data_IF_837100678035
#
_entry.id   IF_837100678035
#
_cell.length_a   1.000
_cell.length_b   1.000
_cell.length_c   1.000
_cell.angle_alpha   90.00
_cell.angle_beta   90.00
_cell.angle_gamma   90.00
#
_symmetry.space_group_name_H-M   'P 1'
#
loop_
_entity.id
_entity.type
_entity.pdbx_description
1 polymer ?
#
# COMPACT_ATOMS: atom_id res chain seq x y z
N UNK A 1 -18.91 59.34 -26.73
CA UNK A 1 -18.98 58.49 -25.77
C UNK A 1 -19.55 57.29 -26.19
N UNK A 2 -19.59 56.58 -27.46
CA UNK A 2 -19.96 55.62 -28.06
C UNK A 2 -18.99 54.93 -28.41
N UNK A 3 -17.70 55.32 -28.79
CA UNK A 3 -16.27 54.89 -29.57
C UNK A 3 -15.69 54.42 -28.45
N UNK A 4 -15.82 54.63 -26.84
CA UNK A 4 -14.80 54.08 -25.66
C UNK A 4 -15.13 53.55 -25.32
N UNK A 5 -16.92 52.81 -25.56
CA UNK A 5 -17.52 51.81 -25.15
C UNK A 5 -17.42 50.23 -25.56
N UNK A 6 -17.02 50.36 -27.05
CA UNK A 6 -16.80 49.22 -28.16
C UNK A 6 -15.23 49.01 -27.77
N UNK A 7 -14.57 50.16 -27.24
CA UNK A 7 -13.12 49.57 -26.99
C UNK A 7 -12.61 48.92 -25.55
N UNK A 8 -13.36 48.95 -24.95
CA UNK A 8 -13.63 48.50 -23.89
C UNK A 8 -13.88 46.83 -24.12
N UNK A 9 -15.10 46.41 -24.63
CA UNK A 9 -15.36 45.58 -25.14
C UNK A 9 -14.66 44.69 -25.96
N UNK A 10 -13.82 45.24 -26.53
CA UNK A 10 -12.62 44.36 -27.41
C UNK A 10 -11.62 44.19 -26.94
N UNK A 11 -11.36 44.79 -25.58
CA UNK A 11 -10.16 44.27 -24.69
C UNK A 11 -10.72 43.06 -24.10
N UNK A 12 -11.88 43.38 -23.20
CA UNK A 12 -12.43 42.54 -22.60
C UNK A 12 -12.74 40.63 -23.24
N UNK A 13 -12.88 40.81 -24.50
CA UNK A 13 -13.05 40.04 -25.22
C UNK A 13 -11.50 39.50 -25.94
N UNK A 14 -10.31 40.08 -25.57
CA UNK A 14 -9.25 39.46 -25.79
C UNK A 14 -8.49 38.82 -24.48
N UNK A 15 -8.99 39.00 -23.75
CA UNK A 15 -8.53 38.81 -22.28
C UNK A 15 -8.98 36.86 -22.27
N UNK A 16 -10.22 36.45 -22.70
CA UNK A 16 -10.48 35.40 -22.31
C UNK A 16 -10.20 34.39 -23.04
N UNK A 17 -8.92 34.69 -23.92
CA UNK A 17 -8.59 33.22 -25.41
C UNK A 17 -7.28 32.94 -24.61
N UNK A 18 -6.45 33.88 -23.69
CA UNK A 18 -5.29 32.93 -22.79
C UNK A 18 -5.87 32.11 -21.96
N UNK A 19 -6.54 31.27 -22.27
CA UNK A 19 -7.00 29.81 -21.60
C UNK A 19 -5.54 28.91 -21.79
N UNK A 20 -4.23 28.70 -20.92
CA UNK A 20 -3.19 28.10 -21.13
C UNK A 20 -4.33 26.90 -21.39
N UNK A 21 -4.07 26.20 -22.30
CA UNK A 21 -4.13 25.02 -23.05
C UNK A 21 -2.64 24.21 -22.09
N UNK A 22 -3.23 23.59 -20.96
CA UNK A 22 -2.10 22.83 -20.51
C UNK A 22 -1.81 21.76 -21.16
N UNK A 23 -0.71 21.36 -22.12
CA UNK A 23 -0.46 20.66 -23.06
C UNK A 23 -0.31 19.55 -21.99
N UNK A 24 -0.62 18.13 -21.56
CA UNK A 24 -0.01 17.44 -20.67
C UNK A 24 0.22 16.52 -22.12
N UNK A 25 1.49 16.71 -22.11
CA UNK A 25 2.38 15.27 -22.44
C UNK A 25 2.32 14.12 -22.53
N UNK A 26 1.23 13.51 -22.46
CA UNK A 26 1.14 12.26 -22.64
C UNK A 26 1.92 12.09 -22.93
N UNK A 27 3.52 11.12 -22.32
CA UNK A 27 4.58 10.05 -23.06
C UNK A 27 3.69 9.20 -23.67
N UNK A 28 3.92 8.90 -24.45
CA UNK A 28 3.11 7.51 -25.59
C UNK A 28 3.57 6.43 -24.48
N UNK A 29 1.59 6.18 -24.82
CA UNK A 29 0.79 5.40 -23.79
C UNK A 29 1.19 3.87 -23.83
N UNK A 30 2.03 3.40 -24.74
CA UNK A 30 2.16 2.21 -25.55
C UNK A 30 3.18 1.44 -24.53
N UNK A 31 4.07 2.44 -23.69
CA UNK A 31 5.23 1.92 -22.86
C UNK A 31 4.64 1.43 -21.73
N UNK A 32 3.60 2.29 -21.50
CA UNK A 32 2.93 2.14 -19.83
C UNK A 32 1.62 0.86 -19.40
N UNK A 33 1.35 0.61 -20.62
CA UNK A 33 0.56 -0.49 -20.52
C UNK A 33 0.93 -1.80 -20.00
N UNK A 34 1.62 -1.87 -18.83
CA UNK A 34 2.31 -3.02 -18.07
C UNK A 34 1.21 -3.93 -18.06
N UNK A 35 1.27 -5.18 -18.39
CA UNK A 35 0.52 -6.25 -17.37
C UNK A 35 0.63 -6.26 -15.84
N UNK A 36 -0.03 -6.33 -15.10
CA UNK A 36 0.39 -6.26 -13.91
C UNK A 36 1.47 -7.81 -13.25
N UNK A 37 1.04 -8.49 -13.78
CA UNK A 37 1.82 -9.06 -13.78
C UNK A 37 3.51 -9.17 -13.47
N UNK A 38 3.91 -7.85 -14.89
CA UNK A 38 5.19 -7.67 -14.62
C UNK A 38 5.54 -6.87 -13.24
N UNK A 39 4.77 -6.78 -12.27
CA UNK A 39 5.33 -5.86 -10.96
C UNK A 39 5.05 -7.13 -9.97
N UNK A 40 4.94 -8.53 -10.47
CA UNK A 40 4.99 -9.08 -9.30
C UNK A 40 5.40 -10.07 -9.53
N UNK A 41 5.90 -10.72 -8.27
CA UNK A 41 7.10 -11.64 -8.06
C UNK A 41 6.62 -12.71 -8.91
N UNK A 42 7.71 -13.60 -9.95
CA UNK A 42 7.45 -14.61 -10.71
C UNK A 42 6.91 -15.75 -9.86
N UNK A 43 5.77 -16.26 -10.92
CA UNK A 43 4.67 -17.04 -9.80
C UNK A 43 5.09 -18.55 -10.33
N UNK A 44 6.46 -19.02 -9.99
CA UNK A 44 7.45 -20.39 -10.60
C UNK A 44 7.72 -20.69 -9.45
N UNK A 45 7.56 -22.22 -9.37
CA UNK A 45 8.12 -23.16 -7.72
C UNK A 45 9.51 -22.75 -7.93
N UNK A 46 10.01 -22.39 -6.94
CA UNK A 46 11.10 -22.55 -6.10
C UNK A 46 11.76 -20.83 -6.00
N UNK A 47 11.44 -20.13 -6.71
CA UNK A 47 11.24 -18.68 -6.78
C UNK A 47 10.94 -17.99 -5.42
N UNK A 48 11.67 -17.22 -4.47
CA UNK A 48 11.51 -16.41 -3.80
C UNK A 48 11.70 -15.12 -3.75
N UNK A 49 11.50 -14.13 -2.65
CA UNK A 49 12.08 -12.76 -2.09
C UNK A 49 11.92 -12.63 -0.62
N UNK A 50 12.78 -12.70 -0.41
CA UNK A 50 13.42 -12.13 1.28
C UNK A 50 12.95 -10.60 2.04
N UNK A 51 13.06 -10.16 2.67
CA UNK A 51 12.63 -9.20 3.25
C UNK A 51 13.32 -8.97 4.79
N UNK A 52 13.67 -7.59 4.92
CA UNK A 52 13.99 -7.17 6.01
C UNK A 52 12.20 -6.55 7.19
N UNK A 53 11.49 -6.86 8.01
CA UNK A 53 10.42 -6.95 8.42
C UNK A 53 10.64 -6.04 9.65
N UNK A 54 10.46 -4.81 9.68
CA UNK A 54 9.97 -4.19 10.40
C UNK A 54 8.82 -4.31 11.92
N UNK A 55 8.92 -4.45 12.88
CA UNK A 55 7.09 -4.59 13.23
C UNK A 55 7.43 -3.64 14.16
N UNK A 56 6.77 -2.47 14.44
CA UNK A 56 6.34 -2.00 15.62
C UNK A 56 5.31 -2.54 16.37
N UNK A 57 5.62 -3.08 17.81
CA UNK A 57 4.24 -3.21 18.34
C UNK A 57 3.95 -2.26 19.37
N UNK A 58 2.60 -1.91 20.30
CA UNK A 58 2.45 -1.41 21.41
C UNK A 58 2.39 -2.65 22.42
N UNK A 59 3.13 -1.95 23.57
CA UNK A 59 2.96 -2.86 25.15
C UNK A 59 2.49 -2.46 26.48
N UNK A 60 2.48 -2.71 27.37
CA UNK A 60 2.21 -2.07 28.68
C UNK A 60 0.82 -1.50 28.77
N UNK A 61 0.05 -2.46 27.59
CA UNK A 61 -1.43 -1.52 27.03
C UNK A 61 -1.13 -0.65 26.49
N UNK A 62 -0.44 -0.33 25.46
CA UNK A 62 -0.12 0.42 24.23
C UNK A 62 0.07 1.91 25.26
N UNK A 63 1.09 1.83 26.11
CA UNK A 63 1.56 3.12 26.81
C UNK A 63 3.31 3.16 26.35
N UNK A 64 3.48 1.85 25.85
CA UNK A 64 5.22 1.51 25.62
C UNK A 64 5.14 1.26 24.19
N UNK A 65 5.97 1.32 23.32
CA UNK A 65 6.85 0.97 21.91
C UNK A 65 7.56 0.07 21.30
N UNK A 66 7.89 -0.58 20.81
CA UNK A 66 9.08 -1.19 20.32
C UNK A 66 8.84 -1.81 18.90
N UNK A 67 10.11 -1.88 18.36
CA UNK A 67 10.32 -2.13 16.65
C UNK A 67 11.28 -3.35 16.87
N UNK A 68 10.57 -4.87 16.71
CA UNK A 68 11.03 -6.03 16.18
C UNK A 68 11.43 -5.89 15.16
N UNK A 69 12.43 -6.60 14.48
CA UNK A 69 13.09 -6.71 13.44
C UNK A 69 13.10 -8.20 12.96
N UNK A 70 12.98 -8.87 11.79
CA UNK A 70 12.74 -10.06 11.45
C UNK A 70 13.55 -10.06 9.62
N UNK A 71 14.06 -11.30 9.68
CA UNK A 71 13.54 -11.65 8.14
C UNK A 71 12.81 -12.44 7.70
N UNK A 72 11.84 -11.99 6.48
CA UNK A 72 10.58 -12.58 6.03
C UNK A 72 11.10 -13.23 4.84
N UNK A 73 11.24 -14.38 4.55
CA UNK A 73 11.62 -15.26 2.87
C UNK A 73 9.56 -15.75 2.34
N UNK A 74 9.23 -15.39 1.57
CA UNK A 74 8.24 -15.61 0.90
C UNK A 74 8.97 -16.73 -0.20
N UNK A 75 8.34 -17.68 -0.12
CA UNK A 75 8.75 -19.25 -1.48
C UNK A 75 7.00 -19.63 -1.74
N UNK A 76 7.46 -19.08 -3.13
CA UNK A 76 6.45 -20.17 -3.94
C UNK A 76 6.49 -21.28 -4.37
N UNK A 77 5.65 -22.07 -3.33
CA UNK A 77 6.03 -23.56 -3.48
C UNK A 77 5.76 -24.44 -3.97
N UNK A 78 4.17 -24.30 -4.58
CA UNK A 78 3.42 -24.85 -5.95
C UNK A 78 2.15 -24.21 -6.36
N UNK A 79 1.78 -24.36 -7.60
CA UNK A 79 1.06 -24.37 -8.38
C UNK A 79 -0.60 -25.38 -8.00
N UNK A 80 -1.96 -24.19 -8.29
CA UNK A 80 -2.89 -25.80 -8.19
C UNK A 80 -3.86 -25.04 -8.87
N UNK A 81 -5.11 -25.11 -9.14
CA UNK A 81 -5.93 -24.75 -9.90
C UNK A 81 -7.07 -24.34 -8.59
N UNK A 82 -7.63 -23.45 -8.42
CA UNK A 82 -8.80 -22.89 -7.84
C UNK A 82 -10.44 -23.22 -7.95
N UNK A 83 -10.97 -22.48 -6.81
CA UNK A 83 -12.48 -22.99 -7.02
C UNK A 83 -13.21 -22.66 -8.34
N UNK A 84 -12.53 -21.47 -8.43
CA UNK A 84 -12.92 -20.53 -9.97
C UNK A 84 -12.41 -21.10 -11.18
N UNK A 85 -11.69 -22.36 -11.14
CA UNK A 85 -11.13 -22.68 -12.32
C UNK A 85 -9.65 -21.37 -12.67
N UNK A 86 -8.91 -20.89 -12.27
CA UNK A 86 -8.27 -20.21 -12.22
C UNK A 86 -6.41 -20.61 -11.78
N UNK A 87 -5.55 -20.67 -12.58
CA UNK A 87 -4.32 -20.99 -11.76
C UNK A 87 -3.97 -20.12 -10.66
N UNK A 88 -3.72 -20.74 -9.75
CA UNK A 88 -3.20 -20.33 -8.40
C UNK A 88 -1.80 -20.59 -7.92
N UNK A 89 -1.40 -20.10 -6.99
CA UNK A 89 -0.16 -20.56 -6.08
C UNK A 89 0.08 -20.39 -4.72
N UNK A 90 0.57 -21.03 -4.42
CA UNK A 90 0.58 -21.36 -2.49
C UNK A 90 2.53 -20.96 -2.57
N UNK A 91 2.32 -19.70 -1.55
CA UNK A 91 3.13 -18.98 -1.20
C UNK A 91 3.49 -19.17 0.03
N UNK A 92 4.82 -19.65 0.99
CA UNK A 92 4.87 -19.86 2.37
C UNK A 92 5.81 -18.74 2.42
N UNK A 93 5.50 -17.66 3.73
CA UNK A 93 6.18 -17.38 4.48
C UNK A 93 6.92 -17.88 5.73
N UNK A 94 8.39 -17.67 5.67
CA UNK A 94 9.00 -18.11 6.64
C UNK A 94 9.58 -16.93 7.29
N UNK A 95 9.90 -16.84 8.42
CA UNK A 95 10.38 -15.84 9.39
C UNK A 95 12.13 -16.51 10.31
N UNK A 96 13.07 -15.79 10.04
CA UNK A 96 14.35 -16.17 10.70
C UNK A 96 14.21 -14.24 11.50
N UNK A 97 15.56 -14.72 12.89
CA UNK A 97 16.02 -13.37 13.44
C UNK A 97 16.78 -12.89 12.36
N UNK A 98 17.23 -11.63 12.22
CA UNK A 98 18.21 -11.04 11.34
C UNK A 98 19.38 -11.78 11.12
N UNK A 99 19.97 -13.08 12.00
CA UNK A 99 20.85 -13.47 11.51
C UNK A 99 20.66 -14.50 10.45
N UNK A 100 19.66 -14.76 10.37
CA UNK A 100 19.03 -15.80 8.64
C UNK A 100 19.56 -17.40 8.94
N UNK A 101 19.97 -17.21 10.32
CA UNK A 101 20.48 -18.81 10.85
C UNK A 101 19.40 -20.07 10.46
N UNK A 102 18.26 -19.99 10.86
CA UNK A 102 16.89 -20.55 11.48
C UNK A 102 15.58 -19.75 10.77
N UNK A 103 15.35 -20.66 9.93
CA UNK A 103 13.87 -20.33 8.97
C UNK A 103 12.59 -21.19 9.79
N UNK A 104 11.56 -20.51 10.15
CA UNK A 104 10.43 -21.17 10.79
C UNK A 104 9.03 -20.59 9.31
N UNK A 105 8.76 -21.56 9.26
CA UNK A 105 7.33 -21.08 8.47
C UNK A 105 6.26 -20.62 9.20
N UNK A 106 5.76 -19.27 9.03
CA UNK A 106 5.05 -18.41 9.78
C UNK A 106 3.70 -18.51 9.45
N UNK A 107 3.27 -18.43 8.05
CA UNK A 107 2.25 -18.22 6.92
C UNK A 107 2.39 -18.92 5.82
N UNK A 108 1.48 -19.03 5.22
CA UNK A 108 0.98 -19.44 4.08
C UNK A 108 -0.09 -18.34 3.07
N UNK A 109 0.11 -17.87 1.94
CA UNK A 109 -1.10 -17.29 1.05
C UNK A 109 -1.33 -17.77 -0.02
N UNK A 110 -2.25 -17.34 -0.50
CA UNK A 110 -2.32 -17.52 -2.44
C UNK A 110 -1.97 -16.55 -3.12
N UNK A 111 -2.25 -17.02 -4.74
CA UNK A 111 -1.47 -15.64 -5.26
C UNK A 111 -2.64 -16.27 -6.60
N UNK A 112 -3.14 -15.61 -6.90
CA UNK A 112 -4.33 -15.77 -8.34
C UNK A 112 -4.04 -14.36 -9.45
N UNK A 113 -2.82 -14.60 -10.01
CA UNK A 113 -2.65 -13.45 -11.21
C UNK A 113 -3.10 -14.05 -12.54
N UNK A 114 -3.42 -12.92 -12.54
CA UNK A 114 -3.85 -13.06 -14.76
C UNK A 114 -2.81 -11.38 -15.06
N UNK A 115 -3.37 -11.68 -16.52
CA UNK A 115 -2.89 -10.11 -17.55
C UNK A 115 -3.58 -9.20 -17.01
N UNK A 116 -4.88 -9.17 -16.20
CA UNK A 116 -5.89 -8.25 -15.59
C UNK A 116 -5.54 -7.48 -13.83
N UNK A 117 -5.24 -8.75 -13.40
CA UNK A 117 -5.47 -8.63 -11.77
C UNK A 117 -4.38 -9.83 -11.07
N UNK A 118 -4.02 -9.03 -10.35
CA UNK A 118 -3.36 -9.60 -9.21
C UNK A 118 -3.44 -9.87 -7.69
N UNK A 119 -4.69 -11.23 -7.69
CA UNK A 119 -5.24 -10.95 -6.48
C UNK A 119 -4.43 -11.86 -5.29
N UNK A 120 -4.05 -11.73 -4.32
CA UNK A 120 -3.52 -12.36 -2.98
C UNK A 120 -4.89 -12.81 -1.99
N UNK A 121 -4.73 -13.85 -1.19
CA UNK A 121 -5.59 -14.50 -0.31
C UNK A 121 -5.02 -14.47 0.61
N UNK A 122 -4.32 -14.01 2.09
CA UNK A 122 -3.60 -14.06 2.96
C UNK A 122 -4.74 -13.88 4.57
N UNK A 123 -4.79 -14.78 5.22
CA UNK A 123 -5.60 -14.55 6.84
C UNK A 123 -6.93 -14.91 6.31
N UNK A 124 -7.12 -15.81 4.79
CA UNK A 124 -8.67 -15.47 4.87
C UNK A 124 -8.98 -14.45 3.92
N UNK A 125 -8.22 -12.98 3.76
CA UNK A 125 -9.13 -12.23 3.48
C UNK A 125 -8.18 -11.91 2.25
N UNK A 126 -8.45 -11.61 1.25
CA UNK A 126 -8.74 -11.37 -0.13
C UNK A 126 -8.58 -9.78 -1.13
N UNK A 127 -7.32 -9.35 -1.46
CA UNK A 127 -7.04 -8.33 -1.62
C UNK A 127 -7.05 -8.27 -3.33
N UNK A 128 -7.34 -7.24 -4.33
CA UNK A 128 -6.83 -6.97 -5.41
C UNK A 128 -5.60 -5.98 -5.31
N UNK A 129 -4.40 -6.91 -5.24
CA UNK A 129 -3.33 -6.42 -4.79
C UNK A 129 -2.85 -5.07 -6.10
N UNK A 130 -3.30 -5.67 -7.34
CA UNK A 130 -2.48 -4.58 -8.55
C UNK A 130 -3.78 -5.37 -9.91
N UNK A 131 -3.95 -4.09 -10.46
CA UNK A 131 -5.16 -3.98 -11.81
C UNK A 131 -4.78 -3.41 -12.90
N UNK A 132 -5.23 -3.91 -13.96
CA UNK A 132 -4.93 -3.39 -15.70
C UNK A 132 -5.63 -2.12 -15.58
N UNK A 133 -4.90 -1.47 -16.54
CA UNK A 133 -4.17 -1.04 -16.74
C UNK A 133 -2.43 -0.44 -15.80
N UNK A 134 -1.58 -1.06 -15.90
CA UNK A 134 -0.77 -0.20 -14.32
C UNK A 134 -0.41 1.24 -14.96
N UNK A 135 -1.42 1.81 -15.13
CA UNK A 135 -1.23 3.81 -15.44
C UNK A 135 -1.26 4.34 -14.03
N UNK A 136 -0.55 6.05 -14.64
CA UNK A 136 -0.21 6.53 -13.29
C UNK A 136 -1.80 6.76 -12.77
N UNK A 137 -2.01 6.88 -11.78
CA UNK A 137 -3.60 7.48 -11.31
C UNK A 137 -4.42 6.84 -11.61
N UNK A 138 -4.41 5.64 -12.20
CA UNK A 138 -5.63 4.48 -12.31
C UNK A 138 -5.64 4.00 -10.89
N UNK A 139 -7.47 3.83 -10.65
CA UNK A 139 -7.69 3.75 -9.30
C UNK A 139 -8.36 2.85 -8.99
N UNK A 140 -8.61 1.68 -8.55
CA UNK A 140 -9.80 0.59 -7.82
C UNK A 140 -10.00 0.15 -6.47
N UNK A 141 -11.21 -0.36 -6.53
CA UNK A 141 -11.40 -0.69 -4.85
C UNK A 141 -11.02 -2.23 -4.64
N UNK A 142 -9.55 -2.09 -4.32
CA UNK A 142 -8.60 -3.20 -3.82
C UNK A 142 -9.17 -4.32 -2.70
N UNK A 143 -9.93 -3.53 -1.88
CA UNK A 143 -10.28 -4.24 -0.67
C UNK A 143 -11.96 -4.89 -0.87
N UNK A 144 -12.40 -5.02 -2.41
CA UNK A 144 -13.64 -4.78 -2.28
C UNK A 144 -14.41 -6.61 -1.84
N UNK A 145 -13.15 -7.56 -1.75
CA UNK A 145 -13.70 -8.45 -1.73
C UNK A 145 -13.74 -8.83 0.11
N UNK A 146 -13.10 -8.29 0.96
CA UNK A 146 -12.93 -7.89 2.68
C UNK A 146 -14.32 -7.73 3.33
N UNK A 147 -14.72 -9.23 4.14
CA UNK A 147 -15.75 -8.69 5.20
C UNK A 147 -15.69 -7.63 6.10
N UNK A 148 -16.83 -7.32 6.25
CA UNK A 148 -16.48 -6.25 7.43
C UNK A 148 -16.21 -6.59 8.48
N UNK A 149 -15.23 -5.33 8.91
CA UNK A 149 -14.35 -4.96 9.89
C UNK A 149 -13.39 -6.54 10.27
N UNK A 150 -12.43 -6.37 8.88
CA UNK A 150 -11.95 -7.38 8.73
C UNK A 150 -10.54 -7.86 10.10
N UNK A 151 -10.42 -6.71 10.78
CA UNK A 151 -9.33 -6.60 11.75
C UNK A 151 -9.80 -6.80 13.13
N UNK A 152 -11.34 -6.44 13.45
CA UNK A 152 -11.92 -6.40 14.82
C UNK A 152 -11.75 -6.69 15.97
N UNK A 153 -11.08 -8.27 15.64
CA UNK A 153 -10.96 -9.23 16.35
C UNK A 153 -9.17 -9.23 16.55
N UNK A 154 -9.34 -8.63 15.78
CA UNK A 154 -7.03 -8.28 16.61
C UNK A 154 -6.90 -6.89 16.87
N UNK A 155 -7.31 -5.97 16.74
CA UNK A 155 -7.70 -4.40 16.96
C UNK A 155 -8.97 -4.12 17.30
N UNK A 156 -9.28 -3.59 18.97
CA UNK A 156 -10.41 -2.81 19.10
C UNK A 156 -10.19 -1.60 18.50
N UNK A 157 -10.88 -1.31 16.93
CA UNK A 157 -10.93 -0.38 16.97
C UNK A 157 -12.59 0.55 16.67
N UNK A 158 -12.54 1.29 17.06
CA UNK A 158 -13.86 1.91 17.07
C UNK A 158 -14.68 1.86 15.78
N UNK A 159 -15.93 1.38 15.34
CA UNK A 159 -16.48 2.31 14.10
C UNK A 159 -16.59 3.07 13.60
N UNK A 160 -16.28 4.04 14.56
CA UNK A 160 -15.79 5.57 13.72
C UNK A 160 -14.67 5.68 13.00
N UNK A 161 -13.87 4.80 12.86
CA UNK A 161 -12.76 4.99 11.95
C UNK A 161 -13.44 4.79 10.41
N UNK A 162 -13.63 6.27 9.93
CA UNK A 162 -14.13 6.67 9.09
C UNK A 162 -13.78 6.25 7.18
N UNK A 163 -13.29 4.69 7.95
CA UNK A 163 -12.57 4.12 6.58
C UNK A 163 -13.04 2.48 6.92
N UNK A 164 -14.66 2.66 6.15
CA UNK A 164 -14.63 1.42 5.55
C UNK A 164 -13.46 0.43 5.02
N UNK A 165 -12.61 -0.53 5.11
CA UNK A 165 -11.42 -0.97 4.51
C UNK A 165 -11.98 -1.31 3.60
N UNK A 166 -13.15 -2.13 2.84
CA UNK A 166 -13.88 -2.53 1.59
C UNK A 166 -14.26 -1.47 0.52
N UNK A 167 -14.28 -0.29 0.82
CA UNK A 167 -14.20 0.78 0.41
C UNK A 167 -13.00 1.60 -0.35
N UNK A 168 -11.84 1.03 0.21
CA UNK A 168 -10.50 2.25 -0.32
C UNK A 168 -10.06 1.71 -1.91
N UNK A 169 -10.12 3.12 -2.06
CA UNK A 169 -9.24 2.54 -3.68
C UNK A 169 -7.99 3.02 -3.23
N UNK A 170 -7.39 1.85 -4.19
CA UNK A 170 -5.60 1.75 -4.14
C UNK A 170 -5.86 2.83 -5.65
N UNK A 171 -4.63 3.17 -5.32
CA UNK A 171 -4.13 4.53 -6.70
C UNK A 171 -2.67 4.04 -7.47
N UNK A 172 -2.76 3.70 -8.45
CA UNK A 172 -0.96 3.82 -9.10
C UNK A 172 -0.54 5.16 -8.51
N UNK A 173 1.02 5.20 -8.31
CA UNK A 173 2.10 6.29 -8.26
C UNK A 173 2.66 6.23 -9.10
N UNK A 174 3.60 6.93 -9.47
CA UNK A 174 5.10 7.12 -9.54
C UNK A 174 5.25 5.42 -11.21
N UNK A 175 4.51 5.47 -11.77
CA UNK A 175 4.33 4.46 -12.90
C UNK A 175 5.49 4.69 -13.49
N UNK A 176 6.59 3.71 -13.61
CA UNK A 176 7.59 3.16 -14.67
C UNK A 176 8.46 4.49 -13.97
N UNK A 177 8.57 4.88 -13.21
CA UNK A 177 9.75 5.76 -12.14
C UNK A 177 10.74 4.90 -11.38
N UNK A 178 12.14 5.21 -11.84
CA UNK A 178 12.97 4.62 -10.90
C UNK A 178 12.49 4.91 -8.92
N UNK A 179 13.59 3.89 -8.53
CA UNK A 179 12.72 3.98 -6.65
C UNK A 179 14.18 3.78 -6.06
N UNK A 180 14.31 4.36 -5.55
CA UNK A 180 16.00 4.02 -4.64
C UNK A 180 15.50 3.62 -3.05
N UNK A 181 15.93 2.50 -2.29
CA UNK A 181 15.75 2.04 -1.42
C UNK A 181 17.16 1.51 -0.54
N UNK A 182 17.78 2.26 -0.02
CA UNK A 182 18.98 2.43 0.44
C UNK A 182 19.57 2.54 -0.64
N UNK A 183 20.49 1.89 -0.91
CA UNK A 183 21.84 1.67 -1.57
C UNK A 183 21.62 1.15 -3.10
N UNK A 184 20.24 0.07 -3.11
CA UNK A 184 19.54 0.01 -4.76
C UNK A 184 18.82 0.69 -4.95
N UNK A 185 18.85 0.67 -5.90
CA UNK A 185 18.28 1.53 -7.10
C UNK A 185 17.64 0.34 -8.30
N UNK A 186 16.17 0.85 -8.44
CA UNK A 186 15.01 -0.05 -9.12
C UNK A 186 15.12 0.99 -10.45
N UNK A 187 15.09 0.43 -11.78
CA UNK A 187 15.04 1.25 -12.90
C UNK A 187 13.41 1.68 -13.31
N UNK A 188 12.72 0.66 -12.85
CA UNK A 188 10.98 0.48 -12.98
C UNK A 188 10.12 0.20 -11.67
N UNK A 189 9.98 1.03 -11.87
CA UNK A 189 8.61 0.63 -10.06
C UNK A 189 6.95 1.20 -10.38
N UNK A 190 6.21 0.92 -9.63
CA UNK A 190 4.94 1.22 -9.30
C UNK A 190 4.62 1.24 -8.31
N UNK A 191 3.99 2.61 -7.48
CA UNK A 191 3.69 2.75 -6.01
C UNK A 191 2.08 2.50 -6.34
N UNK A 192 1.44 1.71 -5.08
CA UNK A 192 -0.05 1.53 -4.89
C UNK A 192 -0.03 2.39 -3.96
N UNK A 193 -0.79 3.14 -3.59
CA UNK A 193 -0.88 4.16 -2.32
C UNK A 193 -2.66 3.67 -2.46
N UNK A 194 -2.85 2.85 -0.91
CA UNK A 194 -3.86 2.30 -0.66
C UNK A 194 -4.47 2.98 0.34
N UNK A 195 -4.06 3.71 1.37
CA UNK A 195 -4.62 4.44 2.50
C UNK A 195 -3.67 5.31 2.71
N UNK A 196 -3.76 6.68 2.72
CA UNK A 196 -3.30 7.76 3.80
C UNK A 196 -4.30 8.73 4.14
N UNK A 197 -4.32 8.54 5.51
CA UNK A 197 -5.14 8.97 6.61
C UNK A 197 -4.30 9.40 7.76
N UNK A 198 -4.24 10.80 8.26
CA UNK A 198 -3.54 10.56 9.68
C UNK A 198 -4.90 12.07 10.44
N UNK A 199 -4.52 12.25 11.76
CA UNK A 199 -4.93 12.85 12.57
C UNK A 199 -3.98 13.02 13.57
N UNK A 200 -3.71 14.00 14.30
CA UNK A 200 -2.36 14.47 14.99
C UNK A 200 -1.38 13.48 14.91
N UNK A 201 -0.71 13.54 13.68
CA UNK A 201 0.64 12.89 13.51
C UNK A 201 1.52 13.26 12.72
N UNK A 202 2.63 13.67 13.43
CA UNK A 202 3.07 13.75 14.69
C UNK A 202 2.06 13.91 15.93
N UNK A 203 2.28 13.00 16.81
CA UNK A 203 1.75 13.52 17.83
C UNK A 203 1.84 14.92 18.59
N UNK A 204 1.29 16.20 18.21
CA UNK A 204 1.93 17.08 18.67
C UNK A 204 1.00 17.81 20.22
N UNK A 205 -0.15 17.38 20.54
CA UNK A 205 -1.09 17.51 21.64
C UNK A 205 -0.99 16.21 22.28
N UNK A 206 -0.62 15.47 22.98
CA UNK A 206 -0.86 14.38 23.93
C UNK A 206 -2.21 13.76 24.60
N UNK A 207 -3.21 15.42 25.03
CA UNK A 207 -3.94 15.22 25.16
C UNK A 207 -5.06 15.47 24.15
N UNK A 208 -5.11 15.16 22.83
CA UNK A 208 -6.05 15.15 21.52
C UNK A 208 -5.46 13.27 21.34
N UNK A 209 -6.64 13.22 20.87
CA UNK A 209 -6.70 11.54 19.71
C UNK A 209 -6.09 11.80 18.61
N UNK A 210 -5.26 10.71 18.17
CA UNK A 210 -4.61 10.84 16.86
C UNK A 210 -4.49 9.20 16.23
N UNK A 211 -4.77 9.29 15.13
CA UNK A 211 -5.18 8.03 14.52
C UNK A 211 -3.64 8.03 13.65
N UNK A 212 -3.63 7.36 12.97
CA UNK A 212 -2.60 6.70 11.71
C UNK A 212 -3.19 5.62 10.83
N UNK A 213 -3.81 5.83 9.12
CA UNK A 213 -4.11 4.82 8.26
C UNK A 213 -2.60 4.86 6.95
N UNK A 214 -2.22 4.58 7.15
CA UNK A 214 -1.07 4.70 5.54
C UNK A 214 -0.61 3.54 5.49
N UNK A 215 -1.11 2.97 4.14
CA UNK A 215 -0.69 1.82 3.47
C UNK A 215 -0.63 2.03 1.93
N UNK A 216 0.88 1.97 1.88
CA UNK A 216 1.92 1.85 0.73
C UNK A 216 2.40 0.67 0.11
N UNK A 217 2.39 0.41 -1.03
CA UNK A 217 3.46 -0.86 -1.46
C UNK A 217 4.12 -0.45 -2.67
N UNK A 218 5.34 -0.46 -2.98
CA UNK A 218 6.43 -0.39 -4.06
C UNK A 218 6.54 -1.49 -4.85
N UNK A 219 6.05 -1.53 -6.20
CA UNK A 219 6.87 -2.90 -7.09
C UNK A 219 7.29 -2.59 -7.84
N UNK A 220 8.72 -3.70 -7.96
CA UNK A 220 9.97 -3.31 -8.96
C UNK A 220 9.69 -3.90 -10.49
N UNK A 221 9.72 -3.66 -11.87
CA UNK A 221 9.09 -4.47 -12.81
C UNK A 221 10.15 -5.47 -12.68
N UNK A 222 9.35 -7.00 -12.82
CA UNK A 222 10.21 -8.81 -13.36
C UNK A 222 11.00 -8.88 -11.64
N UNK A 223 10.88 -7.82 -10.46
CA UNK A 223 11.42 -8.47 -9.20
C UNK A 223 9.54 -8.44 -8.12
N UNK A 224 8.82 -8.00 -8.27
CA UNK A 224 7.82 -8.10 -7.62
C UNK A 224 7.97 -6.93 -6.36
N UNK A 225 7.25 -7.11 -4.58
CA UNK A 225 7.33 -6.19 -3.79
C UNK A 225 8.62 -5.69 -3.30
N UNK A 226 9.26 -4.74 -3.71
CA UNK A 226 10.05 -3.98 -3.17
C UNK A 226 10.35 -3.42 -1.74
N UNK A 227 9.58 -2.78 -1.63
CA UNK A 227 8.81 -2.14 -0.39
C UNK A 227 7.26 -1.90 -0.14
N UNK A 228 6.77 -2.09 1.24
CA UNK A 228 5.95 -2.62 2.08
C UNK A 228 6.00 -1.22 3.49
N UNK A 229 4.88 -0.42 3.57
CA UNK A 229 4.85 0.24 4.66
C UNK A 229 3.29 0.19 4.95
N UNK A 230 2.93 -0.58 6.06
CA UNK A 230 1.80 -0.70 6.37
C UNK A 230 1.62 -0.11 8.26
N UNK A 231 0.39 1.14 7.95
CA UNK A 231 0.13 1.49 9.74
C UNK A 231 -1.05 1.27 9.77
N UNK A 232 -1.70 0.97 10.91
CA UNK A 232 -2.83 1.23 11.19
C UNK A 232 -3.04 1.50 12.69
N UNK A 233 -2.83 2.41 13.43
CA UNK A 233 -3.13 2.31 14.93
C UNK A 233 -3.95 3.88 15.14
N UNK A 234 -4.52 4.04 16.26
CA UNK A 234 -5.07 4.89 17.47
C UNK A 234 -4.29 5.16 18.41
N UNK A 235 -4.26 6.73 18.52
CA UNK A 235 -3.62 7.24 20.10
C UNK A 235 -5.07 7.57 21.22
N UNK A 236 -5.39 6.86 21.88
CA UNK A 236 -6.26 7.65 23.07
C UNK A 236 -5.39 8.05 24.01
N UNK A 237 -6.07 9.54 24.41
CA UNK A 237 -5.58 10.19 25.32
C UNK A 237 -5.64 10.00 26.62
N UNK A 238 -5.05 10.77 27.76
CA UNK A 238 -5.15 10.30 29.13
C UNK A 238 -6.83 10.97 29.50
N UNK A 239 -7.61 10.06 30.06
CA UNK A 239 -8.69 11.01 30.54
C UNK A 239 -8.89 10.80 32.37
N UNK A 240 -9.86 12.15 32.47
CA UNK A 240 -10.01 12.03 34.03
C UNK A 240 -9.88 11.37 34.94
N UNK A 241 -11.19 10.38 34.48
CA UNK A 241 -11.48 9.17 35.30
C UNK A 241 -11.01 7.79 34.66
N UNK A 242 -9.98 7.75 34.15
CA UNK A 242 -9.84 6.57 33.33
C UNK A 242 -8.15 6.25 33.12
N UNK A 243 -7.40 6.23 32.47
CA UNK A 243 -6.15 6.07 32.17
C UNK A 243 -5.43 7.77 32.17
N UNK A 244 -4.53 7.38 33.18
CA UNK A 244 -3.84 8.41 33.54
C UNK A 244 -2.37 8.85 32.68
N UNK A 245 -2.62 7.70 31.47
CA UNK A 245 -1.38 7.80 30.68
C UNK A 245 -2.24 7.75 29.04
N UNK A 246 -1.81 8.18 28.01
CA UNK A 246 -2.27 7.96 26.77
C UNK A 246 -1.75 6.69 26.17
N UNK A 247 -2.53 5.66 25.12
CA UNK A 247 -1.73 4.54 25.05
C UNK A 247 -2.16 4.70 23.66
N UNK A 248 -1.94 3.81 22.94
CA UNK A 248 -1.88 3.69 21.52
C UNK A 248 -2.18 1.87 21.33
N UNK A 249 -3.30 1.70 20.27
CA UNK A 249 -3.75 0.16 19.80
C UNK A 249 -3.55 0.09 18.09
N UNK A 250 -3.41 -0.79 17.76
CA UNK A 250 -3.01 -1.49 16.48
C UNK A 250 -1.16 -2.27 15.98
N UNK A 251 -0.88 -1.78 14.82
CA UNK A 251 0.10 -1.88 14.54
C UNK A 251 1.08 -1.14 13.23
N UNK A 252 2.10 -0.80 13.52
CA UNK A 252 3.18 -0.95 12.16
C UNK A 252 3.92 -1.45 11.43
N UNK A 253 3.96 -1.69 10.03
CA UNK A 253 5.05 -2.56 9.77
C UNK A 253 5.33 -2.36 8.21
N UNK A 254 6.97 -2.10 8.24
CA UNK A 254 7.80 -2.33 7.14
C UNK A 254 8.36 -3.45 6.50
N UNK A 255 8.32 -3.25 5.59
CA UNK A 255 9.07 -4.50 4.78
C UNK A 255 9.70 -3.95 4.09
N UNK A 256 11.13 -4.69 3.95
CA UNK A 256 12.12 -3.74 2.78
C UNK A 256 13.01 -5.13 2.16
N UNK A 257 12.62 -5.18 0.62
CA UNK A 257 13.16 -6.37 -0.26
C UNK A 257 14.98 -5.96 -0.16
N UNK A 258 15.21 -7.41 0.82
CA UNK A 258 17.00 -7.49 0.74
C UNK A 258 17.78 -8.47 -0.16
N UNK A 259 16.86 -9.37 -1.06
CA UNK A 259 17.52 -10.56 -1.60
C UNK A 259 16.26 -11.20 -2.44
N UNK A 260 16.23 -11.92 -3.40
CA UNK A 260 15.26 -12.64 -4.26
C UNK A 260 15.99 -13.13 -5.36
N UNK A 261 15.45 -14.12 -6.38
CA UNK A 261 15.79 -15.03 -7.20
C UNK A 261 14.99 -15.14 -8.90
#
# INVERSE_FOLDING_TARGET
MKNRLSLLLTLIVAVVVISCKKTINYKNTSDFAGDPTDYFMSMQVGKYATYRLDSLTFYFYGQLDTTTSYLAKDSVEKSFTDGSNNQAWLVTRYLSDLSGSSWTASQTYTVTPSTQQVWVTENNLRYLKLASPVTEGLSWTGNSALPYAPYQDFFDYSDDSHLSLGAWNYTYQNVAQPYTLGTTKYDSTVTVLQAADSINVPIVDPRSFASKTYWIETYAKHIGLVYRHTAMWEYQPPTPNGSQTGYKIGFEMTMTLIDHN
#
